data_IF_264388641214
#
_entry.id   IF_264388641214
#
_cell.length_a   1.000
_cell.length_b   1.000
_cell.length_c   1.000
_cell.angle_alpha   90.00
_cell.angle_beta   90.00
_cell.angle_gamma   90.00
#
_symmetry.space_group_name_H-M   'P 1'
#
loop_
_entity.id
_entity.type
_entity.pdbx_description
1 polymer ?
#
# COMPACT_ATOMS: atom_id res chain seq x y z
N UNK A 1 -15.36 24.18 26.02
CA UNK A 1 -17.09 24.01 26.71
C UNK A 1 -17.65 23.01 25.78
N UNK A 2 -17.39 21.81 26.48
CA UNK A 2 -18.11 20.47 25.38
C UNK A 2 -18.92 19.92 26.72
N UNK A 3 -20.19 20.21 25.93
CA UNK A 3 -21.58 19.54 26.83
C UNK A 3 -21.21 17.99 26.66
N UNK A 4 -21.07 17.01 27.85
CA UNK A 4 -21.06 15.94 27.91
C UNK A 4 -22.44 15.25 28.03
N UNK A 5 -22.89 15.13 26.76
CA UNK A 5 -24.11 14.64 26.52
C UNK A 5 -24.16 13.23 26.66
N UNK A 6 -24.77 12.63 27.59
CA UNK A 6 -24.47 11.15 27.62
C UNK A 6 -25.82 10.89 26.39
N UNK A 7 -25.34 10.09 25.51
CA UNK A 7 -26.44 9.20 24.69
C UNK A 7 -27.11 8.36 25.56
N UNK A 8 -28.41 8.27 24.70
CA UNK A 8 -29.17 6.79 25.62
C UNK A 8 -28.93 5.73 24.36
N UNK A 9 -29.32 4.63 24.85
CA UNK A 9 -29.16 3.76 23.85
C UNK A 9 -29.81 3.31 22.47
N UNK A 10 -30.84 4.12 22.70
CA UNK A 10 -31.69 4.33 21.22
C UNK A 10 -30.49 5.14 20.07
N UNK A 11 -30.39 6.14 20.59
CA UNK A 11 -29.06 6.91 19.97
C UNK A 11 -28.66 6.32 19.54
N UNK A 12 -27.38 5.28 20.65
CA UNK A 12 -26.05 4.53 20.32
C UNK A 12 -26.20 3.82 19.06
N UNK A 13 -27.62 3.08 19.24
CA UNK A 13 -27.87 2.08 17.98
C UNK A 13 -28.25 2.74 16.69
N UNK A 14 -28.85 3.50 17.06
CA UNK A 14 -28.75 4.46 15.66
C UNK A 14 -27.62 4.71 14.78
N UNK A 15 -27.11 5.20 15.56
CA UNK A 15 -25.57 5.54 15.44
C UNK A 15 -24.15 4.40 14.79
N UNK A 16 -24.24 3.13 15.34
CA UNK A 16 -24.11 1.76 15.54
C UNK A 16 -24.31 1.25 13.88
N UNK A 17 -25.57 1.92 13.06
CA UNK A 17 -26.63 1.22 12.40
C UNK A 17 -25.84 2.09 11.10
N UNK A 18 -25.79 3.12 11.52
CA UNK A 18 -24.76 3.85 10.31
C UNK A 18 -22.92 3.95 10.07
N UNK A 19 -22.52 3.09 10.90
CA UNK A 19 -21.19 2.79 10.46
C UNK A 19 -20.95 2.37 9.42
N UNK A 20 -19.88 2.72 8.80
CA UNK A 20 -19.28 2.34 7.76
C UNK A 20 -18.78 0.38 7.77
N UNK A 21 -18.62 -0.09 9.04
CA UNK A 21 -18.49 -0.96 9.79
C UNK A 21 -19.24 -1.76 10.64
N UNK A 22 -19.39 -2.78 10.51
CA UNK A 22 -20.71 -2.84 11.93
C UNK A 22 -19.91 -3.54 12.78
N UNK A 23 -20.27 -2.99 14.12
CA UNK A 23 -19.85 -3.74 15.60
C UNK A 23 -20.19 -5.06 15.69
N UNK A 24 -19.50 -5.85 16.01
CA UNK A 24 -19.86 -7.54 16.32
C UNK A 24 -20.80 -7.49 17.37
N UNK A 25 -20.45 -8.22 18.36
CA UNK A 25 -20.83 -8.84 19.93
C UNK A 25 -20.21 -8.16 20.42
N UNK A 26 -20.88 -8.01 22.15
CA UNK A 26 -19.99 -6.97 22.56
C UNK A 26 -19.01 -7.49 23.75
N UNK A 27 -18.68 -8.93 22.78
CA UNK A 27 -17.47 -9.30 23.72
C UNK A 27 -16.32 -8.78 22.97
N UNK A 28 -16.28 -9.22 21.35
CA UNK A 28 -15.25 -9.01 20.48
C UNK A 28 -15.96 -8.12 19.29
N UNK A 29 -16.22 -6.35 19.49
CA UNK A 29 -16.92 -5.53 18.73
C UNK A 29 -16.00 -5.58 17.58
N UNK A 30 -15.14 -5.28 17.42
CA UNK A 30 -13.87 -4.97 15.74
C UNK A 30 -13.86 -6.62 15.13
N UNK A 31 -14.25 -7.74 15.52
CA UNK A 31 -14.30 -8.54 14.92
C UNK A 31 -14.19 -8.50 13.52
N UNK A 32 -13.50 -9.39 12.62
CA UNK A 32 -14.13 -9.26 11.49
C UNK A 32 -14.98 -10.27 11.02
N UNK A 33 -15.86 -9.82 9.95
CA UNK A 33 -17.01 -10.53 9.63
C UNK A 33 -16.74 -11.15 8.08
N UNK A 34 -17.43 -12.52 7.40
CA UNK A 34 -16.61 -12.90 6.81
C UNK A 34 -16.08 -12.20 5.23
N UNK A 35 -17.41 -10.76 4.94
CA UNK A 35 -16.71 -10.05 4.25
C UNK A 35 -15.49 -9.71 4.45
N UNK A 36 -15.15 -8.47 5.39
CA UNK A 36 -14.23 -8.13 6.19
C UNK A 36 -12.66 -8.77 6.19
N UNK A 37 -12.96 -10.38 6.56
CA UNK A 37 -12.03 -11.29 6.14
C UNK A 37 -11.63 -10.87 4.61
N UNK A 38 -11.64 -10.60 4.09
CA UNK A 38 -11.34 -10.71 2.51
C UNK A 38 -11.02 -9.62 2.19
N UNK A 39 -11.02 -8.18 3.19
CA UNK A 39 -10.02 -7.04 2.64
C UNK A 39 -8.77 -6.98 2.51
N UNK A 40 -8.65 -6.54 1.57
CA UNK A 40 -7.10 -6.77 1.37
C UNK A 40 -6.52 -4.92 1.79
N UNK A 41 -4.85 -4.89 1.11
CA UNK A 41 -4.60 -3.40 2.04
C UNK A 41 -5.10 -2.44 1.16
N UNK A 42 -5.61 -2.81 -0.12
CA UNK A 42 -6.81 -1.55 -0.75
C UNK A 42 -7.59 -1.05 -0.15
N UNK A 43 -8.77 -2.11 -0.06
CA UNK A 43 -9.64 -2.10 0.68
C UNK A 43 -9.61 -1.40 2.24
N UNK A 44 -8.59 -1.35 2.68
CA UNK A 44 -8.28 -0.77 4.63
C UNK A 44 -8.00 0.60 4.38
N UNK A 45 -7.04 0.66 2.75
CA UNK A 45 -6.64 1.98 2.98
C UNK A 45 -7.62 2.83 2.65
N UNK A 46 -8.24 2.26 1.33
CA UNK A 46 -9.87 2.90 1.15
C UNK A 46 -10.86 3.78 2.10
N UNK A 47 -11.10 3.06 2.62
CA UNK A 47 -11.90 3.12 4.04
C UNK A 47 -11.10 4.60 5.33
N UNK A 48 -9.96 4.51 4.92
CA UNK A 48 -9.28 5.73 5.39
C UNK A 48 -8.99 7.31 4.64
N UNK A 49 -8.69 6.47 3.18
CA UNK A 49 -8.54 7.40 2.29
C UNK A 49 -9.95 8.50 2.38
N UNK A 50 -11.52 7.78 1.97
CA UNK A 50 -12.53 8.07 1.60
C UNK A 50 -13.20 9.24 2.74
N UNK A 51 -12.25 8.93 4.10
CA UNK A 51 -12.47 9.86 4.93
C UNK A 51 -11.90 11.17 5.02
N UNK A 52 -10.80 11.61 4.24
CA UNK A 52 -9.43 12.52 4.33
C UNK A 52 -10.49 13.32 3.71
N UNK A 53 -10.70 14.90 3.96
CA UNK A 53 -11.38 15.67 3.98
C UNK A 53 -10.59 16.62 2.34
N UNK A 54 -9.23 16.60 2.37
CA UNK A 54 -8.15 16.73 1.24
C UNK A 54 -9.02 15.82 -0.06
N UNK A 55 -9.54 15.09 -0.05
CA UNK A 55 -9.28 14.01 -0.97
C UNK A 55 -10.80 14.38 -1.28
N UNK A 56 -11.74 14.53 -0.26
CA UNK A 56 -13.10 14.96 -0.81
C UNK A 56 -13.44 16.08 -1.45
N UNK A 57 -12.69 17.39 -0.65
CA UNK A 57 -12.30 18.30 -1.48
C UNK A 57 -11.58 18.45 -3.17
N UNK A 58 -10.75 17.79 -3.40
CA UNK A 58 -9.85 17.43 -4.52
C UNK A 58 -10.78 16.63 -5.48
N UNK A 59 -11.36 15.35 -5.00
CA UNK A 59 -12.46 14.61 -5.79
C UNK A 59 -13.89 16.27 -6.24
N UNK A 60 -14.42 16.40 -5.54
CA UNK A 60 -15.35 17.42 -5.54
C UNK A 60 -15.08 18.71 -6.84
N UNK A 61 -13.65 18.86 -6.58
CA UNK A 61 -12.98 20.44 -7.38
C UNK A 61 -12.49 19.40 -8.75
N UNK A 62 -12.36 18.82 -8.83
CA UNK A 62 -11.56 18.22 -10.16
C UNK A 62 -12.61 18.00 -11.12
N UNK A 63 -12.44 18.36 -12.43
CA UNK A 63 -12.93 18.58 -14.01
C UNK A 63 -13.27 17.02 -14.16
N UNK A 64 -14.27 16.56 -14.39
CA UNK A 64 -15.06 15.34 -14.46
C UNK A 64 -14.90 14.63 -16.15
N UNK A 65 -13.40 15.09 -16.12
CA UNK A 65 -13.48 14.45 -18.03
C UNK A 65 -13.47 13.15 -17.61
N UNK A 66 -14.64 12.97 -19.24
CA UNK A 66 -14.66 11.51 -19.58
C UNK A 66 -14.40 10.83 -20.68
N UNK A 67 -12.60 10.00 -19.92
CA UNK A 67 -12.06 9.25 -20.86
C UNK A 67 -11.87 8.27 -20.06
N UNK A 68 -13.09 7.14 -20.06
CA UNK A 68 -13.17 5.97 -19.87
C UNK A 68 -12.34 4.69 -20.30
N UNK A 69 -12.54 5.15 -21.79
CA UNK A 69 -11.86 3.96 -22.69
C UNK A 69 -10.18 3.12 -21.86
N UNK A 70 -9.75 4.16 -21.27
CA UNK A 70 -8.04 4.40 -20.40
C UNK A 70 -8.32 3.10 -19.22
N UNK A 71 -9.63 3.21 -18.49
CA UNK A 71 -9.62 2.59 -17.08
C UNK A 71 -10.67 1.51 -17.75
N UNK A 72 -11.55 1.56 -18.58
CA UNK A 72 -11.96 0.05 -18.87
C UNK A 72 -11.10 -1.06 -19.49
N UNK A 73 -10.04 -1.10 -19.24
CA UNK A 73 -9.01 -2.31 -19.16
C UNK A 73 -8.89 -2.75 -17.81
N UNK A 74 -9.36 -2.03 -16.64
CA UNK A 74 -8.92 -2.37 -15.55
C UNK A 74 -10.26 -2.81 -14.83
N UNK A 75 -11.16 -2.22 -15.12
CA UNK A 75 -12.15 -2.09 -14.49
C UNK A 75 -13.54 -2.78 -15.12
N UNK A 76 -14.32 -3.15 -14.58
CA UNK A 76 -15.51 -4.31 -15.20
C UNK A 76 -16.73 -2.56 -15.38
N UNK A 77 -17.34 -2.79 -16.27
CA UNK A 77 -17.99 -1.37 -17.18
C UNK A 77 -19.38 -1.08 -15.70
N UNK A 78 -19.99 -2.26 -15.08
CA UNK A 78 -20.91 -2.07 -14.33
C UNK A 78 -20.31 -1.22 -12.61
N UNK A 79 -18.99 -0.79 -12.92
CA UNK A 79 -18.32 0.00 -12.00
C UNK A 79 -18.04 1.69 -12.35
N UNK A 80 -18.19 1.69 -13.51
CA UNK A 80 -17.40 2.82 -13.97
C UNK A 80 -18.55 4.42 -13.80
N UNK A 81 -19.50 4.51 -13.41
CA UNK A 81 -20.46 5.28 -13.50
C UNK A 81 -19.52 6.36 -11.96
N UNK A 82 -18.72 6.12 -11.44
CA UNK A 82 -17.85 6.51 -9.83
C UNK A 82 -16.72 6.97 -10.20
N UNK A 83 -16.08 6.24 -11.45
CA UNK A 83 -14.58 6.16 -11.76
C UNK A 83 -14.04 7.23 -12.42
N UNK A 84 -13.34 7.77 -12.13
CA UNK A 84 -12.70 8.96 -13.65
C UNK A 84 -11.11 8.90 -13.30
N UNK A 85 -10.57 8.93 -14.58
CA UNK A 85 -9.16 8.70 -14.84
C UNK A 85 -8.58 9.98 -14.58
N UNK A 86 -7.01 9.60 -13.86
CA UNK A 86 -6.54 10.98 -13.11
C UNK A 86 -5.35 11.19 -14.18
N UNK A 87 -5.78 12.05 -15.37
CA UNK A 87 -5.57 12.78 -16.85
C UNK A 87 -4.45 13.51 -16.04
N UNK A 88 -4.10 14.44 -15.22
CA UNK A 88 -3.77 15.35 -14.79
C UNK A 88 -2.67 14.71 -13.37
N UNK A 89 -2.18 13.60 -12.99
CA UNK A 89 -1.88 12.41 -11.91
C UNK A 89 -1.53 13.24 -10.31
N UNK A 90 -2.86 14.25 -10.56
CA UNK A 90 -3.22 15.02 -9.31
C UNK A 90 -3.44 13.84 -8.08
N UNK A 91 -4.18 12.99 -8.42
CA UNK A 91 -5.08 11.90 -7.78
C UNK A 91 -3.93 10.89 -7.12
N UNK A 92 -3.02 10.50 -7.85
CA UNK A 92 -1.83 9.36 -7.82
C UNK A 92 -0.84 10.40 -7.17
N UNK A 93 -0.65 11.89 -7.64
CA UNK A 93 0.43 12.58 -6.64
C UNK A 93 -0.02 12.94 -5.18
N UNK A 94 -1.51 12.69 -5.32
CA UNK A 94 -1.51 13.67 -3.96
C UNK A 94 -2.10 12.54 -3.11
N UNK A 95 -2.77 11.46 -3.48
CA UNK A 95 -3.29 10.76 -2.75
C UNK A 95 -2.74 8.96 -2.76
N UNK A 96 -2.13 8.35 -3.91
CA UNK A 96 -1.32 7.43 -3.90
C UNK A 96 -2.64 6.46 -5.06
N UNK A 97 -3.81 7.16 -5.30
CA UNK A 97 -4.72 6.26 -6.05
C UNK A 97 -4.43 6.49 -7.36
N UNK A 98 -5.16 5.68 -8.11
CA UNK A 98 -4.61 5.46 -9.61
C UNK A 98 -5.73 6.00 -10.45
N UNK A 99 -6.72 6.19 -9.70
CA UNK A 99 -8.14 7.07 -10.38
C UNK A 99 -8.72 7.67 -9.31
N UNK A 100 -9.32 8.59 -9.86
CA UNK A 100 -10.39 9.05 -9.03
C UNK A 100 -11.95 8.25 -8.55
N UNK A 101 -11.53 8.19 -7.28
CA UNK A 101 -12.99 7.57 -6.51
C UNK A 101 -14.09 8.37 -5.89
N UNK A 102 -15.56 7.77 -6.44
CA UNK A 102 -16.12 8.46 -5.17
C UNK A 102 -16.08 8.61 -3.62
N UNK A 103 -15.78 9.34 -3.27
CA UNK A 103 -15.65 9.44 -1.09
C UNK A 103 -16.69 8.34 -0.63
N UNK A 104 -17.73 8.66 -1.29
CA UNK A 104 -19.54 7.88 -1.11
C UNK A 104 -19.14 6.53 -1.12
N UNK A 105 -18.72 5.71 -1.76
CA UNK A 105 -18.73 4.50 -2.15
C UNK A 105 -18.06 3.76 -0.99
N UNK A 106 -18.73 2.68 -0.33
CA UNK A 106 -18.23 2.20 0.94
C UNK A 106 -17.11 1.14 0.45
N UNK A 107 -17.23 0.45 -0.64
CA UNK A 107 -16.16 -0.66 -1.21
C UNK A 107 -15.37 -0.34 -2.70
N UNK A 108 -13.96 -0.30 -2.59
CA UNK A 108 -13.41 -0.39 -4.03
C UNK A 108 -14.52 -1.28 -5.35
N UNK A 109 -13.96 -0.65 -6.00
CA UNK A 109 -14.68 -1.32 -7.41
C UNK A 109 -13.75 -2.35 -7.22
N UNK A 110 -13.94 -3.60 -8.10
CA UNK A 110 -13.54 -4.79 -8.30
C UNK A 110 -12.73 -4.81 -9.96
N UNK A 111 -11.34 -4.70 -9.37
CA UNK A 111 -10.04 -4.54 -10.49
C UNK A 111 -10.15 -6.09 -11.46
N UNK A 112 -10.50 -6.29 -12.87
CA UNK A 112 -10.32 -7.32 -13.60
C UNK A 112 -9.07 -8.27 -13.11
N UNK A 113 -8.45 -7.78 -12.89
CA UNK A 113 -7.11 -8.83 -12.50
C UNK A 113 -6.48 -8.62 -11.41
N UNK A 114 -6.94 -9.54 -10.64
CA UNK A 114 -6.30 -9.81 -8.73
C UNK A 114 -5.00 -8.94 -8.41
N UNK A 115 -4.15 -8.89 -9.43
CA UNK A 115 -2.56 -8.44 -9.23
C UNK A 115 -2.28 -7.00 -9.29
N UNK A 116 -4.24 -6.47 -9.64
CA UNK A 116 -3.92 -4.99 -10.19
C UNK A 116 -4.33 -4.65 -8.48
N UNK A 117 -3.92 -2.96 -8.14
CA UNK A 117 -4.13 -1.97 -6.80
C UNK A 117 -4.14 -0.85 -7.48
N UNK A 118 -5.09 -0.62 -6.79
CA UNK A 118 -6.21 0.88 -6.69
C UNK A 118 -5.18 1.97 -6.55
N UNK A 119 -3.80 1.45 -5.80
CA UNK A 119 -2.68 2.59 -5.36
C UNK A 119 -1.89 1.55 -6.08
N UNK A 120 -1.09 3.43 -6.49
CA UNK A 120 -0.02 3.32 -7.71
C UNK A 120 1.49 2.37 -6.78
N UNK A 121 1.92 1.36 -7.93
CA UNK A 121 2.97 0.44 -7.52
C UNK A 121 4.66 1.09 -7.36
N UNK A 122 5.28 0.53 -6.52
CA UNK A 122 7.02 0.68 -6.60
C UNK A 122 7.36 0.93 -7.68
N UNK A 123 8.37 0.95 -8.00
CA UNK A 123 9.16 1.48 -9.25
C UNK A 123 10.00 0.02 -9.50
N UNK A 124 9.94 -0.85 -10.66
CA UNK A 124 11.02 -1.62 -11.21
C UNK A 124 11.80 -0.67 -12.03
N UNK A 125 13.63 -1.18 -11.43
CA UNK A 125 14.17 -0.69 -13.02
C UNK A 125 13.94 -1.59 -14.08
N UNK A 126 12.34 -0.55 -14.97
CA UNK A 126 12.90 -0.47 -16.36
C UNK A 126 13.56 0.26 -16.95
N UNK A 127 14.33 0.02 -17.50
CA UNK A 127 15.56 0.33 -18.52
C UNK A 127 14.61 1.76 -19.44
N UNK A 128 14.82 2.64 -18.57
CA UNK A 128 14.48 4.28 -18.98
C UNK A 128 15.22 4.26 -19.69
N UNK A 129 14.87 4.70 -20.97
CA UNK A 129 15.68 5.45 -21.76
C UNK A 129 16.93 6.20 -21.22
N UNK A 130 18.17 6.17 -21.46
CA UNK A 130 19.25 6.79 -20.61
C UNK A 130 18.84 8.40 -20.65
N UNK A 131 18.41 8.80 -21.44
CA UNK A 131 18.08 10.27 -21.05
C UNK A 131 17.30 10.78 -20.04
N UNK A 132 16.74 9.94 -19.12
CA UNK A 132 15.55 10.34 -18.47
C UNK A 132 16.63 10.27 -17.26
N UNK A 133 16.93 11.46 -16.98
CA UNK A 133 17.42 11.98 -15.64
C UNK A 133 17.02 12.02 -14.44
N UNK A 134 15.65 12.06 -13.97
CA UNK A 134 14.40 11.65 -12.99
C UNK A 134 13.87 10.84 -12.88
N UNK A 135 13.63 10.18 -11.74
CA UNK A 135 12.73 9.20 -11.47
C UNK A 135 11.44 9.76 -11.40
N UNK A 136 10.66 10.08 -12.82
CA UNK A 136 9.53 10.72 -13.10
C UNK A 136 8.39 9.81 -12.42
N UNK A 137 7.01 10.19 -11.64
CA UNK A 137 5.79 9.87 -11.00
C UNK A 137 4.93 9.38 -12.06
N UNK A 138 5.23 9.55 -13.73
CA UNK A 138 4.84 9.76 -14.89
C UNK A 138 4.85 7.87 -15.22
N UNK A 139 4.19 7.47 -15.63
CA UNK A 139 4.11 5.85 -16.22
C UNK A 139 5.07 5.74 -17.19
N UNK A 140 6.24 5.26 -17.52
CA UNK A 140 7.19 5.22 -18.31
C UNK A 140 6.76 3.87 -19.42
N UNK A 141 6.20 4.50 -20.68
CA UNK A 141 5.82 3.75 -21.80
C UNK A 141 6.96 3.30 -22.31
N UNK A 142 7.39 2.48 -22.19
CA UNK A 142 8.74 1.77 -23.09
C UNK A 142 8.77 1.91 -25.16
N UNK A 143 9.26 3.08 -25.96
CA UNK A 143 8.66 2.91 -27.18
C UNK A 143 8.95 1.17 -28.14
N UNK A 144 8.08 1.31 -28.37
CA UNK A 144 7.24 0.03 -29.29
C UNK A 144 8.84 0.00 -30.40
N UNK A 145 10.06 0.52 -30.45
CA UNK A 145 10.50 0.35 -31.18
C UNK A 145 11.03 -1.19 -31.73
N UNK A 146 11.65 -1.52 -33.02
CA UNK A 146 12.32 -2.77 -33.03
C UNK A 146 13.57 -3.12 -31.82
N UNK A 147 13.71 -4.12 -31.22
CA UNK A 147 14.72 -4.00 -29.69
C UNK A 147 15.84 -4.30 -30.20
N UNK A 148 16.38 -4.19 -29.81
CA UNK A 148 18.11 -4.71 -29.82
C UNK A 148 18.50 -6.18 -29.41
N UNK A 149 18.32 -7.34 -30.25
CA UNK A 149 19.81 -8.29 -29.65
C UNK A 149 19.86 -8.26 -27.99
N UNK A 150 20.61 -7.39 -27.60
CA UNK A 150 21.44 -6.69 -26.37
C UNK A 150 19.67 -6.42 -25.69
N UNK A 151 19.37 -5.55 -25.73
CA UNK A 151 17.99 -5.14 -24.99
C UNK A 151 16.95 -6.41 -24.61
N UNK A 152 17.13 -7.35 -25.41
CA UNK A 152 15.99 -8.67 -25.10
C UNK A 152 16.56 -10.04 -24.10
N UNK A 153 18.03 -9.32 -23.30
CA UNK A 153 18.52 -10.37 -22.39
C UNK A 153 17.90 -10.37 -21.04
N UNK A 154 17.49 -9.36 -20.77
CA UNK A 154 16.96 -9.07 -19.15
C UNK A 154 15.79 -9.11 -18.87
N UNK A 155 15.15 -9.76 -17.81
CA UNK A 155 13.57 -10.12 -17.53
C UNK A 155 13.33 -9.12 -17.21
N UNK A 156 13.34 -7.97 -16.65
CA UNK A 156 13.53 -6.57 -15.98
C UNK A 156 12.31 -5.64 -17.43
N UNK A 157 13.22 -5.86 -18.44
CA UNK A 157 12.29 -6.09 -20.18
C UNK A 157 10.35 -6.15 -20.21
N UNK A 158 10.44 -7.34 -19.11
CA UNK A 158 8.91 -7.84 -19.52
C UNK A 158 8.07 -6.90 -18.86
N UNK A 159 8.58 -6.07 -17.85
CA UNK A 159 7.65 -5.63 -17.20
C UNK A 159 7.53 -4.02 -17.34
N UNK A 160 5.61 -3.30 -18.00
CA UNK A 160 5.14 -2.44 -17.45
C UNK A 160 4.60 -2.03 -16.70
N UNK A 161 5.05 -0.51 -16.07
CA UNK A 161 4.26 0.00 -14.77
C UNK A 161 2.86 0.65 -15.71
N UNK A 162 2.09 0.36 -15.04
CA UNK A 162 0.39 0.71 -15.33
C UNK A 162 -0.56 2.00 -14.06
N UNK A 163 -1.37 2.33 -14.57
CA UNK A 163 -1.59 3.19 -13.46
C UNK A 163 -2.27 2.36 -12.17
N UNK A 164 -2.37 0.90 -12.18
CA UNK A 164 -3.06 0.10 -11.35
C UNK A 164 -1.80 -1.05 -11.35
N UNK A 165 -0.67 -1.00 -11.68
CA UNK A 165 0.42 -1.99 -11.31
C UNK A 165 1.08 -2.32 -12.23
N UNK A 166 1.93 -3.55 -12.28
CA UNK A 166 2.79 -4.08 -13.36
C UNK A 166 1.96 -5.23 -14.40
N UNK A 167 2.08 -4.72 -15.16
CA UNK A 167 1.64 -5.47 -16.75
C UNK A 167 3.15 -6.17 -17.01
N UNK A 168 2.94 -7.29 -17.72
CA UNK A 168 3.68 -8.31 -18.25
C UNK A 168 3.70 -8.02 -19.84
N UNK A 169 4.94 -7.64 -20.30
CA UNK A 169 4.61 -7.54 -22.31
C UNK A 169 5.32 -9.18 -22.22
N UNK A 170 4.32 -9.71 -23.37
CA UNK A 170 4.88 -11.24 -23.00
C UNK A 170 6.56 -11.42 -23.86
N UNK A 171 7.06 -12.50 -23.90
CA UNK A 171 8.52 -12.75 -24.09
C UNK A 171 8.60 -12.64 -25.72
N UNK A 172 9.38 -11.88 -26.67
CA UNK A 172 9.49 -11.61 -27.65
C UNK A 172 10.05 -13.25 -27.89
N UNK A 173 9.74 -13.80 -28.86
CA UNK A 173 10.09 -15.17 -29.61
C UNK A 173 12.02 -15.40 -29.60
N UNK A 174 12.72 -15.62 -29.15
CA UNK A 174 14.11 -15.83 -29.53
C UNK A 174 14.32 -16.99 -29.63
N UNK A 175 14.32 -17.06 -30.92
CA UNK A 175 15.18 -18.61 -31.37
C UNK A 175 16.67 -18.43 -31.32
N UNK A 176 17.59 -18.62 -30.19
CA UNK A 176 18.86 -18.86 -30.14
C UNK A 176 19.40 -18.92 -28.71
N UNK A 177 20.29 -20.24 -29.02
CA UNK A 177 21.04 -20.14 -27.71
C UNK A 177 22.29 -19.10 -27.04
N UNK A 178 22.12 -19.44 -25.93
CA UNK A 178 23.40 -19.15 -24.87
C UNK A 178 23.82 -17.50 -24.74
N UNK A 179 23.32 -17.08 -23.07
CA UNK A 179 23.80 -16.66 -21.84
C UNK A 179 22.72 -16.56 -21.03
N UNK A 180 23.49 -17.34 -20.19
CA UNK A 180 23.08 -18.55 -18.72
C UNK A 180 22.95 -17.71 -17.88
N UNK A 181 23.47 -16.13 -17.39
CA UNK A 181 23.78 -15.45 -15.81
C UNK A 181 23.13 -14.58 -16.10
N UNK A 182 22.46 -13.58 -16.78
CA UNK A 182 21.61 -12.26 -16.54
C UNK A 182 20.21 -12.47 -16.51
N UNK A 183 19.88 -13.64 -16.74
CA UNK A 183 18.22 -13.40 -17.19
C UNK A 183 17.48 -14.09 -16.16
N UNK A 184 17.61 -13.90 -14.90
CA UNK A 184 17.25 -14.09 -13.68
C UNK A 184 17.27 -12.82 -12.22
N UNK A 185 17.76 -12.01 -12.85
CA UNK A 185 18.24 -10.88 -11.53
C UNK A 185 17.07 -9.70 -12.47
N UNK A 186 16.46 -9.18 -11.07
CA UNK A 186 15.42 -7.81 -11.49
C UNK A 186 15.78 -6.86 -10.16
N UNK A 187 15.95 -5.34 -10.70
CA UNK A 187 16.11 -4.51 -9.67
C UNK A 187 15.17 -3.93 -9.08
N UNK A 188 14.91 -2.74 -7.89
CA UNK A 188 13.90 -2.14 -7.27
C UNK A 188 14.25 -1.55 -6.53
N UNK A 189 13.96 -0.19 -7.07
CA UNK A 189 13.97 1.11 -5.92
C UNK A 189 13.06 1.14 -4.61
N UNK A 190 13.71 0.55 -3.44
CA UNK A 190 12.67 0.06 -2.33
C UNK A 190 13.12 2.05 -1.39
N UNK A 191 11.91 2.56 -1.20
CA UNK A 191 11.96 3.63 0.15
C UNK A 191 11.51 2.89 1.16
N UNK A 192 12.93 3.17 1.87
CA UNK A 192 12.90 2.57 3.73
C UNK A 192 12.51 3.67 4.29
N UNK A 193 11.99 4.80 4.33
CA UNK A 193 11.51 5.86 5.37
C UNK A 193 9.63 5.08 5.55
N UNK A 194 9.51 4.64 4.91
CA UNK A 194 8.36 3.79 5.31
C UNK A 194 8.19 2.41 5.73
N UNK A 195 7.67 1.43 6.50
CA UNK A 195 7.57 0.38 6.86
C UNK A 195 7.58 -0.81 5.41
N UNK A 196 8.62 -1.62 5.39
CA UNK A 196 8.67 -2.54 4.21
C UNK A 196 7.73 -3.16 3.36
N UNK A 197 7.12 -3.37 3.84
CA UNK A 197 5.77 -4.85 3.90
C UNK A 197 5.02 -4.94 2.19
N UNK A 198 3.90 -3.57 2.49
CA UNK A 198 3.63 -3.18 1.53
C UNK A 198 4.77 -3.07 -0.01
N UNK A 199 6.05 -2.55 0.28
CA UNK A 199 6.65 -2.61 -1.08
C UNK A 199 7.45 -4.23 -1.29
N UNK A 200 7.54 -5.09 -0.24
CA UNK A 200 8.35 -6.23 -0.25
C UNK A 200 6.81 -7.28 -1.13
N UNK A 201 6.38 -7.31 -0.65
CA UNK A 201 5.36 -7.92 -0.89
C UNK A 201 4.98 -7.79 -2.17
N UNK A 202 4.84 -7.06 -2.80
CA UNK A 202 4.93 -6.44 -4.50
C UNK A 202 5.88 -6.71 -4.59
N UNK A 203 7.28 -6.88 -4.74
CA UNK A 203 8.33 -7.24 -5.26
C UNK A 203 7.96 -9.12 -5.63
N UNK A 204 7.76 -9.54 -4.62
CA UNK A 204 7.41 -11.21 -4.31
C UNK A 204 6.34 -11.56 -5.84
N UNK A 205 5.01 -10.58 -5.55
CA UNK A 205 4.45 -10.83 -6.71
C UNK A 205 4.51 -11.05 -8.31
N UNK A 206 5.65 -9.73 -8.42
CA UNK A 206 6.41 -9.31 -9.74
C UNK A 206 7.31 -10.22 -9.82
N UNK A 207 8.36 -10.78 -8.79
CA UNK A 207 9.65 -12.13 -9.19
C UNK A 207 8.22 -13.29 -9.53
N UNK A 208 7.85 -13.80 -8.66
CA UNK A 208 6.25 -15.13 -9.56
C UNK A 208 6.08 -14.78 -10.41
N UNK A 209 5.46 -13.97 -10.82
CA UNK A 209 4.86 -13.35 -12.33
C UNK A 209 5.61 -13.93 -13.33
N UNK A 210 6.88 -13.14 -13.63
CA UNK A 210 8.20 -13.42 -13.87
C UNK A 210 8.37 -14.53 -14.15
N UNK A 211 8.92 -15.05 -13.12
CA UNK A 211 9.20 -16.49 -12.88
C UNK A 211 8.57 -17.55 -14.20
N UNK A 212 7.16 -17.03 -13.65
CA UNK A 212 6.26 -18.49 -14.42
C UNK A 212 6.56 -18.06 -15.85
N UNK A 213 6.41 -16.76 -16.38
CA UNK A 213 6.33 -16.17 -17.93
C UNK A 213 8.26 -16.69 -18.33
N UNK A 214 9.33 -16.92 -17.74
CA UNK A 214 10.64 -17.47 -17.73
C UNK A 214 10.24 -19.16 -17.96
N UNK A 215 10.00 -20.01 -17.01
CA UNK A 215 9.39 -21.22 -16.86
C UNK A 215 8.90 -21.74 -18.09
N UNK A 216 7.58 -21.10 -18.62
CA UNK A 216 6.88 -21.34 -19.69
C UNK A 216 7.98 -21.26 -20.99
N UNK A 217 8.84 -20.47 -20.48
CA UNK A 217 9.71 -20.35 -22.00
C UNK A 217 11.53 -21.63 -21.86
N UNK A 218 10.72 -22.40 -20.80
CA UNK A 218 11.65 -23.56 -20.63
C UNK A 218 13.13 -23.13 -19.30
N UNK A 219 12.84 -21.98 -18.78
CA UNK A 219 14.23 -21.65 -18.25
C UNK A 219 13.94 -22.47 -16.93
N UNK A 220 14.83 -22.88 -16.29
CA UNK A 220 14.62 -24.11 -15.50
C UNK A 220 14.94 -23.08 -13.62
N UNK A 221 14.59 -23.21 -12.87
CA UNK A 221 14.70 -22.64 -11.22
C UNK A 221 15.71 -23.34 -10.96
N UNK A 222 16.79 -22.10 -10.30
CA UNK A 222 18.12 -23.03 -9.72
C UNK A 222 18.12 -22.73 -8.00
N UNK A 223 17.65 -23.54 -7.03
CA UNK A 223 18.21 -23.20 -5.92
C UNK A 223 19.27 -22.77 -4.72
N UNK A 224 20.59 -22.69 -5.56
CA UNK A 224 21.73 -22.20 -5.18
C UNK A 224 21.69 -20.67 -5.79
N UNK A 225 21.15 -20.09 -6.36
CA UNK A 225 20.67 -18.70 -6.88
C UNK A 225 19.97 -18.16 -5.95
N UNK A 226 20.54 -18.17 -4.85
CA UNK A 226 19.88 -17.59 -3.29
C UNK A 226 20.62 -15.94 -3.06
N UNK A 227 21.61 -15.72 -4.33
CA UNK A 227 21.68 -14.13 -4.00
C UNK A 227 20.87 -13.12 -4.46
N UNK A 228 20.70 -12.24 -2.96
CA UNK A 228 20.12 -11.03 -3.03
C UNK A 228 21.21 -9.89 -2.40
N UNK A 229 21.19 -8.92 -3.31
CA UNK A 229 21.52 -7.49 -3.22
C UNK A 229 20.98 -6.42 -2.84
N UNK A 230 21.31 -5.89 -1.37
CA UNK A 230 20.58 -4.64 -1.18
C UNK A 230 22.25 -3.49 -0.78
N UNK A 231 21.76 -2.15 -1.54
CA UNK A 231 22.55 -1.60 -1.76
C UNK A 231 22.35 0.25 -1.62
N UNK A 232 22.82 0.60 -0.97
CA UNK A 232 22.48 2.36 -1.36
C UNK A 232 22.42 2.68 -2.77
N UNK A 233 20.91 3.76 -2.95
CA UNK A 233 20.79 4.10 -4.08
C UNK A 233 21.87 4.42 -5.23
N UNK A 234 22.53 5.37 -4.73
CA UNK A 234 23.65 6.06 -5.33
C UNK A 234 24.83 4.70 -5.93
N UNK A 235 25.00 3.58 -4.92
CA UNK A 235 25.67 2.67 -5.34
C UNK A 235 25.40 1.68 -6.11
N UNK A 236 24.08 1.53 -6.99
CA UNK A 236 23.72 0.81 -7.79
C UNK A 236 24.30 1.30 -9.67
N UNK A 237 24.29 0.51 -10.18
CA UNK A 237 24.33 1.25 -11.47
C UNK A 237 23.30 1.20 -12.45
N UNK A 238 22.15 0.35 -11.34
CA UNK A 238 20.80 0.89 -12.04
C UNK A 238 20.15 1.63 -11.68
N UNK A 239 20.26 2.70 -10.91
CA UNK A 239 19.94 3.77 -9.80
C UNK A 239 20.63 4.48 -9.93
N UNK A 240 22.04 4.49 -10.10
CA UNK A 240 22.78 5.78 -9.31
C UNK A 240 22.82 6.79 -10.42
N UNK A 241 22.35 6.75 -11.97
CA UNK A 241 22.18 8.17 -12.65
C UNK A 241 20.43 9.02 -12.39
N UNK A 242 19.98 8.22 -11.76
CA UNK A 242 18.45 8.82 -11.46
C UNK A 242 18.59 9.58 -10.25
N UNK A 243 17.76 11.32 -10.40
CA UNK A 243 17.45 11.75 -9.25
C UNK A 243 16.16 10.82 -8.65
N UNK A 244 16.02 10.91 -7.61
CA UNK A 244 15.03 10.38 -6.81
C UNK A 244 14.48 11.47 -5.93
N UNK A 245 12.88 11.95 -5.54
CA UNK A 245 12.65 12.34 -5.12
C UNK A 245 12.09 12.40 -4.03
N UNK A 246 11.90 13.29 -2.97
CA UNK A 246 11.39 12.98 -1.57
C UNK A 246 10.98 11.50 -1.12
N UNK A 247 11.13 11.46 -0.34
CA UNK A 247 10.75 9.88 0.04
C UNK A 247 9.53 10.04 1.19
N UNK A 248 8.56 9.00 0.85
CA UNK A 248 7.56 9.05 1.80
C UNK A 248 7.24 8.63 3.37
N UNK A 249 8.08 8.45 4.09
CA UNK A 249 8.21 8.57 5.50
C UNK A 249 8.76 10.03 6.08
N UNK A 250 9.98 10.22 4.51
CA UNK A 250 11.15 10.92 5.42
C UNK A 250 10.34 12.49 6.09
N UNK A 251 11.09 12.86 6.83
CA UNK A 251 10.93 14.10 8.19
C UNK A 251 11.82 15.17 6.87
N UNK A 252 10.95 16.33 7.06
CA UNK A 252 11.55 17.38 6.28
C UNK A 252 13.15 17.87 6.34
N UNK A 253 13.65 17.32 7.44
CA UNK A 253 14.96 17.41 7.74
C UNK A 253 16.21 16.26 6.88
N UNK A 254 15.19 15.88 6.38
CA UNK A 254 16.34 14.74 5.37
C UNK A 254 16.58 15.29 4.07
N UNK A 255 17.73 16.05 4.17
CA UNK A 255 18.93 17.08 3.12
C UNK A 255 18.66 16.06 1.91
N UNK A 256 19.39 14.90 1.80
CA UNK A 256 19.82 13.98 0.94
C UNK A 256 18.83 12.50 1.19
N UNK A 257 17.93 13.05 0.08
CA UNK A 257 16.73 11.62 0.07
C UNK A 257 16.82 10.48 -0.62
N UNK A 258 18.22 10.39 -1.52
CA UNK A 258 19.46 8.75 -1.61
C UNK A 258 19.27 8.15 -0.59
N UNK A 259 19.79 8.24 0.82
CA UNK A 259 20.21 8.18 1.94
C UNK A 259 19.05 7.38 2.32
N UNK A 260 17.93 7.17 1.89
CA UNK A 260 16.83 6.30 2.30
C UNK A 260 16.30 5.61 1.57
N UNK A 261 16.45 5.64 0.20
CA UNK A 261 16.64 4.48 -1.01
C UNK A 261 17.42 3.54 -0.80
N UNK A 262 16.97 2.55 -0.93
CA UNK A 262 17.55 1.10 -1.20
C UNK A 262 17.35 0.43 -2.62
N UNK A 263 18.28 -0.07 -3.35
CA UNK A 263 18.06 -1.05 -4.46
C UNK A 263 18.23 -2.53 -4.24
N UNK A 264 17.00 -2.70 -4.61
CA UNK A 264 17.02 -4.50 -3.98
C UNK A 264 17.43 -5.26 -5.57
N UNK A 265 18.13 -6.28 -5.43
CA UNK A 265 18.32 -7.35 -6.48
C UNK A 265 17.38 -8.40 -6.13
N UNK A 266 16.78 -8.93 -6.96
CA UNK A 266 16.20 -10.38 -6.85
C UNK A 266 16.10 -11.33 -7.71
N UNK A 267 16.67 -12.47 -7.68
CA UNK A 267 16.73 -13.25 -8.97
C UNK A 267 15.61 -14.15 -9.08
N UNK A 268 14.20 -13.65 -9.84
CA UNK A 268 13.62 -14.44 -9.73
C UNK A 268 13.52 -16.14 -10.31
N UNK A 269 14.76 -16.68 -10.92
CA UNK A 269 14.22 -18.18 -11.05
C UNK A 269 15.23 -18.94 -9.53
N UNK A 270 15.94 -18.20 -8.91
CA UNK A 270 16.35 -18.54 -7.42
C UNK A 270 15.37 -18.64 -6.73
N UNK A 271 15.67 -19.05 -5.27
CA UNK A 271 14.64 -19.02 -4.20
C UNK A 271 13.52 -17.53 -3.84
N UNK A 272 12.79 -17.28 -4.79
CA UNK A 272 12.16 -16.19 -4.42
C UNK A 272 11.56 -15.88 -2.51
N UNK A 273 11.18 -17.11 -2.48
CA UNK A 273 10.57 -16.37 -0.77
C UNK A 273 11.79 -16.21 0.19
N UNK A 274 12.49 -16.39 0.39
CA UNK A 274 14.31 -16.91 0.99
C UNK A 274 14.42 -15.64 0.51
N UNK A 275 14.85 -14.96 -0.63
CA UNK A 275 15.13 -13.71 -0.98
C UNK A 275 14.22 -12.78 -0.66
N UNK A 276 12.99 -12.94 -0.38
CA UNK A 276 12.27 -12.08 0.06
C UNK A 276 12.25 -12.27 1.46
N UNK A 277 12.24 -12.79 2.14
CA UNK A 277 12.42 -12.83 3.56
C UNK A 277 14.01 -12.18 3.70
N UNK A 278 15.33 -12.86 3.62
CA UNK A 278 16.16 -11.72 3.56
C UNK A 278 16.27 -10.48 3.52
N UNK A 279 15.62 -9.29 2.16
CA UNK A 279 15.07 -8.54 1.85
C UNK A 279 14.34 -7.53 2.34
N UNK A 280 13.44 -8.33 3.15
CA UNK A 280 12.11 -7.82 4.34
C UNK A 280 13.23 -7.73 5.57
N UNK A 281 13.83 -8.29 6.05
CA UNK A 281 14.95 -8.30 7.22
C UNK A 281 16.09 -7.02 7.00
N UNK A 282 16.70 -7.02 6.59
CA UNK A 282 17.43 -6.01 5.76
C UNK A 282 17.15 -4.72 5.73
N UNK A 283 15.74 -4.72 4.43
CA UNK A 283 15.27 -3.42 4.61
C UNK A 283 14.43 -2.66 5.71
N UNK A 284 14.17 -3.25 6.99
CA UNK A 284 13.41 -3.38 8.21
C UNK A 284 14.69 -2.92 9.20
N UNK A 285 15.44 -3.04 9.29
CA UNK A 285 16.78 -3.06 9.71
C UNK A 285 16.97 -1.58 9.51
N UNK A 286 17.36 -1.25 8.12
CA UNK A 286 17.56 -0.16 7.66
C UNK A 286 16.53 1.04 8.13
N UNK A 287 15.21 0.42 7.80
CA UNK A 287 13.83 1.51 8.22
C UNK A 287 13.82 2.19 9.77
N UNK A 288 14.88 0.80 11.07
CA UNK A 288 15.36 1.07 12.12
C UNK A 288 15.85 1.85 12.26
N UNK A 289 17.29 2.07 11.66
CA UNK A 289 17.82 2.90 11.91
C UNK A 289 17.65 4.45 11.32
N UNK A 290 17.22 4.50 10.51
CA UNK A 290 16.35 5.86 9.87
C UNK A 290 15.33 6.36 10.60
N UNK A 291 14.66 5.49 11.75
CA UNK A 291 13.88 6.04 12.95
C UNK A 291 14.48 6.35 14.19
N UNK A 292 15.50 5.54 14.31
CA UNK A 292 16.84 5.92 15.67
C UNK A 292 17.45 6.83 15.22
N UNK A 293 17.72 7.18 13.87
CA UNK A 293 18.43 8.95 13.30
C UNK A 293 17.63 10.11 13.11
N UNK A 294 15.95 9.74 13.62
CA UNK A 294 14.98 10.38 13.45
C UNK A 294 14.72 11.22 11.65
N UNK A 295 15.30 10.63 10.95
CA UNK A 295 14.94 10.60 9.88
C UNK A 295 13.72 10.14 9.37
N UNK A 296 13.16 9.01 9.98
CA UNK A 296 11.50 8.47 9.42
C UNK A 296 11.27 8.65 10.77
N UNK A 297 9.79 8.56 10.81
CA UNK A 297 8.65 8.85 11.71
C UNK A 297 8.74 7.18 12.51
N UNK A 298 8.77 6.75 13.85
CA UNK A 298 8.22 5.49 14.24
C UNK A 298 7.13 5.36 14.09
N UNK A 299 6.48 4.28 13.01
CA UNK A 299 5.30 4.49 12.80
C UNK A 299 4.24 3.60 13.85
N UNK A 300 3.30 3.68 14.52
CA UNK A 300 2.69 3.07 15.56
C UNK A 300 1.72 1.25 14.89
N UNK A 301 2.24 1.74 13.42
CA UNK A 301 1.44 0.79 12.58
C UNK A 301 2.77 -0.32 12.46
N UNK A 302 3.47 -0.20 12.64
CA UNK A 302 4.79 -0.96 12.50
C UNK A 302 4.43 -2.85 13.08
N UNK A 303 3.47 -2.63 14.36
CA UNK A 303 2.85 -3.70 14.53
C UNK A 303 1.93 -4.48 13.79
N UNK A 304 1.26 -4.18 12.54
CA UNK A 304 -0.03 -4.20 11.75
C UNK A 304 1.29 -5.40 10.31
N UNK A 305 2.42 -5.63 10.27
CA UNK A 305 2.91 -5.76 9.22
C UNK A 305 3.21 -7.40 9.53
N UNK A 306 3.06 -7.71 10.09
CA UNK A 306 2.90 -10.08 10.87
C UNK A 306 1.59 -10.07 10.32
N UNK A 307 0.62 -9.46 10.66
CA UNK A 307 -0.64 -9.60 10.17
C UNK A 307 -1.20 -9.54 9.03
N UNK A 308 -0.98 -9.92 7.79
CA UNK A 308 -1.51 -9.57 6.80
C UNK A 308 -1.04 -10.49 5.89
N UNK A 309 -0.10 -11.33 6.39
CA UNK A 309 -0.53 -12.83 5.56
C UNK A 309 -1.37 -13.62 5.98
N UNK A 310 -2.14 -14.28 5.61
CA UNK A 310 -2.87 -15.35 5.64
C UNK A 310 -2.20 -16.68 6.05
N UNK A 311 -1.04 -16.65 6.14
CA UNK A 311 -0.37 -18.19 6.66
C UNK A 311 -0.76 -18.41 8.11
N UNK A 312 -1.65 -19.75 8.22
CA UNK A 312 -2.07 -20.00 9.58
C UNK A 312 -0.37 -20.46 10.31
N UNK A 313 -0.59 -19.30 11.52
CA UNK A 313 0.36 -19.85 12.61
C UNK A 313 -0.09 -21.59 13.15
N UNK A 314 1.50 -22.23 13.44
CA UNK A 314 1.52 -23.43 14.08
C UNK A 314 0.47 -23.61 15.08
N UNK A 315 -0.24 -22.95 15.50
CA UNK A 315 -1.41 -23.07 16.53
C UNK A 315 -2.84 -22.41 16.44
N UNK A 316 -3.07 -22.46 14.52
CA UNK A 316 -3.95 -22.28 13.87
C UNK A 316 -4.81 -21.44 14.49
N UNK A 317 -4.35 -20.11 15.06
CA UNK A 317 -5.43 -18.92 15.37
C UNK A 317 -4.82 -17.94 14.41
N UNK A 318 -5.13 -17.71 13.30
CA UNK A 318 -5.17 -16.49 12.87
C UNK A 318 -5.15 -15.25 13.43
N UNK A 319 -4.49 -13.95 14.00
CA UNK A 319 -4.10 -12.89 14.67
C UNK A 319 -4.24 -11.67 13.10
N UNK A 320 -5.11 -12.10 12.21
CA UNK A 320 -5.48 -11.02 11.49
C UNK A 320 -5.03 -8.98 11.96
N UNK A 321 -4.41 -8.21 11.33
CA UNK A 321 -4.93 -7.06 11.64
C UNK A 321 -6.00 -5.93 11.33
N UNK A 322 -6.87 -6.60 10.79
CA UNK A 322 -8.03 -6.14 10.36
C UNK A 322 -8.73 -6.07 11.46
N UNK A 323 -8.57 -6.75 12.81
CA UNK A 323 -9.82 -6.22 14.09
C UNK A 323 -9.16 -4.94 14.67
N UNK A 324 -7.73 -4.70 14.52
CA UNK A 324 -7.22 -3.41 14.82
C UNK A 324 -7.76 -2.60 13.77
N UNK A 325 -7.33 -2.46 12.63
CA UNK A 325 -7.84 -1.77 11.46
C UNK A 325 -9.15 -1.14 11.43
N UNK A 326 -10.33 -2.13 11.82
CA UNK A 326 -11.62 -1.86 11.83
C UNK A 326 -12.14 -1.04 13.13
N UNK A 327 -11.13 -1.01 14.42
CA UNK A 327 -11.36 -0.28 15.24
C UNK A 327 -10.58 1.25 15.21
N UNK A 328 -9.82 1.09 14.66
CA UNK A 328 -9.36 3.26 13.52
C UNK A 328 -10.23 3.32 13.16
N UNK A 329 -10.73 2.74 12.20
CA UNK A 329 -11.67 2.87 11.13
C UNK A 329 -12.69 3.67 11.65
N UNK A 330 -13.43 2.43 12.64
CA UNK A 330 -14.58 3.12 13.66
C UNK A 330 -14.46 4.41 14.38
N UNK A 331 -13.36 4.27 14.96
CA UNK A 331 -13.09 5.50 15.69
C UNK A 331 -13.02 7.09 15.11
N UNK A 332 -12.26 6.51 13.96
CA UNK A 332 -11.88 7.88 12.74
C UNK A 332 -13.17 8.46 12.59
N UNK A 333 -14.46 7.69 12.10
CA UNK A 333 -15.33 7.38 11.49
C UNK A 333 -16.53 8.46 12.54
N UNK A 334 -16.60 7.94 13.72
CA UNK A 334 -16.84 8.47 15.09
C UNK A 334 -16.34 10.29 15.36
N UNK A 335 -15.02 9.99 15.65
CA UNK A 335 -14.42 11.35 15.53
C UNK A 335 -14.68 12.72 14.61
N UNK A 336 -14.84 12.11 13.20
CA UNK A 336 -15.06 13.13 12.37
C UNK A 336 -16.77 13.18 12.13
N UNK A 337 -17.33 12.76 12.64
CA UNK A 337 -18.61 13.11 13.32
C UNK A 337 -19.24 13.52 14.32
N UNK A 338 -18.10 14.28 14.84
CA UNK A 338 -17.88 15.72 16.12
C UNK A 338 -18.16 14.35 17.54
N UNK A 339 -18.41 13.25 17.43
CA UNK A 339 -18.24 12.28 19.40
C UNK A 339 -16.64 12.50 19.45
N UNK A 340 -17.25 13.14 21.21
CA UNK A 340 -16.38 13.10 22.23
C UNK A 340 -15.15 11.69 22.77
N UNK A 341 -14.53 11.33 22.86
CA UNK A 341 -14.05 9.71 23.52
C UNK A 341 -15.34 9.33 24.04
N UNK A 342 -15.90 9.91 25.38
CA UNK A 342 -16.72 9.11 26.19
C UNK A 342 -18.08 8.67 25.26
N UNK A 343 -18.51 9.54 24.35
CA UNK A 343 -19.28 9.19 23.40
C UNK A 343 -19.21 7.70 22.68
N UNK A 344 -18.04 7.93 21.83
CA UNK A 344 -17.16 6.88 21.56
C UNK A 344 -17.64 5.63 22.28
N UNK A 345 -16.79 5.37 23.54
CA UNK A 345 -16.78 4.58 24.61
C UNK A 345 -18.43 3.93 24.49
N UNK A 346 -19.36 4.92 24.48
CA UNK A 346 -21.01 4.41 25.11
C UNK A 346 -21.17 3.68 24.05
N UNK A 347 -20.79 4.06 22.64
CA UNK A 347 -21.17 3.52 21.16
C UNK A 347 -21.02 2.47 20.94
N UNK A 348 -19.80 2.30 21.42
CA UNK A 348 -18.79 0.87 21.22
C UNK A 348 -19.10 -0.18 22.41
N UNK A 349 -19.90 0.01 23.53
CA UNK A 349 -20.77 -0.58 24.48
C UNK A 349 -19.60 -0.59 25.34
N UNK A 350 -18.50 0.00 25.74
CA UNK A 350 -17.20 -0.51 26.56
C UNK A 350 -17.83 -0.40 27.84
N UNK A 351 -18.38 0.41 28.23
CA UNK A 351 -19.33 0.89 29.76
C UNK A 351 -20.57 0.68 29.75
N UNK A 352 -21.21 0.11 30.74
CA UNK A 352 -22.32 0.16 31.05
C UNK A 352 -22.84 1.33 31.31
N UNK A 353 -24.31 1.22 31.29
CA UNK A 353 -25.07 2.34 31.90
C UNK A 353 -24.98 2.94 33.41
N UNK A 354 -24.34 2.26 33.94
CA UNK A 354 -23.63 2.53 35.32
C UNK A 354 -22.22 2.70 35.11
N UNK A 355 -21.28 3.32 34.42
CA UNK A 355 -19.89 3.35 34.23
C UNK A 355 -19.23 2.43 34.59
N UNK A 356 -19.49 0.80 35.07
CA UNK A 356 -18.60 -0.37 34.81
C UNK A 356 -18.31 -0.75 33.84
N UNK A 357 -17.12 -0.90 33.45
CA UNK A 357 -16.72 -1.93 32.36
C UNK A 357 -16.39 -3.34 32.77
N UNK A 358 -17.25 -4.24 31.74
CA UNK A 358 -17.65 -6.13 31.69
C UNK A 358 -15.97 -5.96 31.80
N UNK A 359 -14.89 -5.82 30.92
CA UNK A 359 -13.65 -6.56 31.29
C UNK A 359 -12.27 -5.52 31.00
N UNK A 360 -11.43 -5.97 31.30
CA UNK A 360 -10.33 -4.90 31.34
C UNK A 360 -9.69 -4.23 30.37
N UNK A 361 -10.38 -5.22 29.58
CA UNK A 361 -9.59 -4.21 27.99
C UNK A 361 -10.29 -3.66 27.58
N UNK A 362 -11.49 -3.05 27.37
CA UNK A 362 -12.78 -2.50 27.62
C UNK A 362 -12.20 -0.89 28.36
N UNK A 363 -11.68 -0.81 29.30
CA UNK A 363 -11.02 -0.17 30.37
C UNK A 363 -9.98 -0.07 29.58
N UNK A 364 -8.95 -0.80 28.97
CA UNK A 364 -7.80 -0.30 28.84
C UNK A 364 -7.87 0.67 27.09
N UNK A 365 -9.09 0.35 26.37
CA UNK A 365 -9.19 0.79 25.41
C UNK A 365 -9.69 1.87 25.81
N UNK A 366 -11.23 2.71 25.88
CA UNK A 366 -11.62 3.54 26.89
C UNK A 366 -10.48 4.86 27.21
N UNK A 367 -9.13 4.09 28.44
CA UNK A 367 -8.63 5.29 28.89
C UNK A 367 -7.37 5.23 27.29
N UNK A 368 -7.41 4.60 25.88
CA UNK A 368 -6.48 5.01 25.05
C UNK A 368 -7.32 5.73 23.86
N UNK A 369 -8.39 5.99 23.84
CA UNK A 369 -9.48 6.26 22.55
C UNK A 369 -8.52 7.44 22.02
N UNK A 370 -8.22 8.83 23.01
CA UNK A 370 -7.36 9.66 22.24
C UNK A 370 -6.13 9.25 21.70
N UNK A 371 -5.31 8.40 21.85
CA UNK A 371 -4.14 7.98 21.66
C UNK A 371 -4.64 7.52 20.14
N UNK A 372 -5.92 6.63 20.29
CA UNK A 372 -6.08 5.66 18.86
C UNK A 372 -6.77 6.89 17.66
N UNK A 373 -7.30 7.77 18.58
CA UNK A 373 -8.27 9.41 17.61
C UNK A 373 -6.59 9.43 16.37
N UNK A 374 -5.90 9.63 17.51
CA UNK A 374 -4.36 10.20 16.95
C UNK A 374 -4.08 9.66 15.33
N UNK A 375 -3.86 7.79 16.26
CA UNK A 375 -3.49 7.32 15.31
C UNK A 375 -4.31 6.84 14.20
N UNK A 376 -5.85 7.09 14.15
CA UNK A 376 -6.62 7.12 13.33
C UNK A 376 -6.47 8.53 12.24
N UNK A 377 -6.51 9.42 12.62
CA UNK A 377 -6.23 10.76 11.88
C UNK A 377 -4.74 10.62 11.20
N UNK A 378 -3.67 10.41 11.76
CA UNK A 378 -2.70 9.86 10.85
C UNK A 378 -2.85 8.90 9.88
N UNK A 379 -3.50 7.65 9.69
CA UNK A 379 -3.67 7.00 8.94
C UNK A 379 -5.19 7.73 7.61
N UNK A 380 -5.69 8.34 8.02
CA UNK A 380 -6.51 9.30 7.63
C UNK A 380 -5.82 10.04 6.68
N UNK A 381 -4.53 10.69 7.20
CA UNK A 381 -3.81 11.60 6.54
C UNK A 381 -2.32 11.58 6.26
N UNK A 382 -2.79 10.33 5.55
CA UNK A 382 -2.09 9.39 4.32
C UNK A 382 -0.78 8.27 5.25
N UNK A 383 -1.10 8.25 6.33
CA UNK A 383 -0.64 6.83 7.00
C UNK A 383 -1.31 5.36 6.84
N UNK A 384 -2.45 5.55 5.90
CA UNK A 384 -3.33 4.19 5.08
C UNK A 384 -2.58 3.85 4.16
N UNK A 385 -0.95 4.66 3.44
CA UNK A 385 0.14 4.06 2.61
C UNK A 385 0.61 3.09 3.26
N UNK A 386 0.71 3.29 4.53
CA UNK A 386 1.50 1.81 4.89
C UNK A 386 0.90 0.61 4.50
N UNK A 387 -0.23 0.38 4.51
CA UNK A 387 -1.04 -0.69 4.03
C UNK A 387 -0.63 -1.35 2.97
N UNK A 388 -0.31 -0.19 1.25
CA UNK A 388 -0.71 -0.43 0.03
C UNK A 388 0.37 -0.34 -0.07
N UNK A 389 0.65 -0.32 -1.89
CA UNK A 389 1.68 -0.05 -2.42
C UNK A 389 1.38 1.60 -3.32
N UNK A 390 2.79 2.23 -2.17
CA UNK A 390 1.91 3.77 -3.03
C UNK A 390 3.04 4.48 -1.96
N UNK A 391 4.02 5.28 -2.69
CA UNK A 391 4.78 6.23 -2.59
C UNK A 391 4.09 7.39 -1.81
N UNK A 392 3.96 8.39 -1.24
CA UNK A 392 3.62 9.61 -0.22
C UNK A 392 3.67 10.90 -1.19
N UNK A 393 2.63 11.53 -1.21
CA UNK A 393 2.52 12.80 -1.94
C UNK A 393 3.80 13.38 -1.52
N UNK A 394 4.01 14.23 -2.67
CA UNK A 394 5.18 15.84 -2.52
C UNK A 394 4.21 16.39 -1.61
N UNK A 395 4.89 17.16 0.09
CA UNK A 395 4.15 18.11 0.79
C UNK A 395 3.63 18.89 -0.04
N UNK A 396 4.95 19.40 -1.12
CA UNK A 396 4.77 20.97 -1.83
C UNK A 396 3.83 20.98 -3.00
N UNK A 397 2.33 21.20 -2.99
CA UNK A 397 1.88 22.00 -4.27
C UNK A 397 1.01 22.84 -3.13
N UNK A 398 1.48 23.85 -3.06
CA UNK A 398 0.49 25.14 -2.65
C UNK A 398 0.82 26.09 -3.25
#
# INVERSE_FOLDING_TARGET
>A
MNNSKRLSDEECQNIRDQLFLKLNSDEAPFALNKDEEKFGPDDWAWLFLRMNKNYQFAYTNHPKAINEFKILEFVHEKDLCNIHADLDERCRRSFGLAAWLDYAQPILPELKNEDDSWFAPLKAAIPEDHSRRTVSKEIYIRPLGPQSRKLDRHPYHLIEETPFGYRIRGLPSTSGHGIRAERGCIAFAVDCSVPPSGQITTLKKIAHKIRSILMDSNELTDTELNETMILEIKSSEDFNYMNFKIAGGAEDIVRDYEMVWRAVYLNVLGPITLQIEKILGEVKDVYQELQDDGFAKPSSLLRFKYNLDSSKDLDGLSRNGGNYLKCLVLIAQLHNRGFGDNQIAQIFGLCSATGKYKNAWQQQLHRKIDEYIDEAKDMINGGYRLLIQAQKPDKNQS
#
